data_IF_525544019719
#
_entry.id   IF_525544019719
#
_cell.length_a   1.000
_cell.length_b   1.000
_cell.length_c   1.000
_cell.angle_alpha   90.00
_cell.angle_beta   90.00
_cell.angle_gamma   90.00
#
_symmetry.space_group_name_H-M   'P 1'
#
loop_
_entity.id
_entity.type
_entity.pdbx_description
1 polymer ?
#
# COMPACT_ATOMS: atom_id res chain seq x y z
N UNK A 1 2.64 38.21 7.49
CA UNK A 1 1.88 37.33 6.97
C UNK A 1 2.10 37.73 5.57
N UNK A 2 2.96 36.31 4.61
CA UNK A 2 3.13 36.73 3.31
C UNK A 2 2.55 35.66 2.85
N UNK A 3 1.63 36.61 1.85
CA UNK A 3 0.33 35.49 1.14
C UNK A 3 1.39 34.99 -0.15
N UNK A 4 1.26 34.00 -0.24
CA UNK A 4 2.07 33.39 -1.14
C UNK A 4 1.69 33.66 -2.84
N UNK A 5 2.55 33.96 -3.83
CA UNK A 5 2.11 35.20 -5.09
C UNK A 5 2.03 33.75 -5.88
N UNK A 6 2.79 32.57 -5.75
CA UNK A 6 3.15 31.38 -6.54
C UNK A 6 3.37 30.27 -6.04
N UNK A 7 2.53 28.80 -6.68
CA UNK A 7 2.68 27.88 -6.25
C UNK A 7 4.19 27.37 -6.50
N UNK A 8 5.31 27.40 -5.87
CA UNK A 8 6.37 26.77 -5.88
C UNK A 8 6.31 25.12 -5.09
N UNK A 9 7.22 24.04 -6.26
CA UNK A 9 7.46 23.29 -5.34
C UNK A 9 7.90 23.28 -3.67
N UNK A 10 8.68 23.88 -3.20
CA UNK A 10 8.95 23.95 -2.03
C UNK A 10 7.78 24.67 -1.24
N UNK A 11 6.89 25.22 -1.39
CA UNK A 11 5.93 26.00 -0.71
C UNK A 11 5.07 25.12 -0.70
N UNK A 12 4.57 24.39 -1.84
CA UNK A 12 3.37 23.16 -1.77
C UNK A 12 4.15 21.70 -0.99
N UNK A 13 5.38 21.62 -0.50
CA UNK A 13 5.90 20.40 0.15
C UNK A 13 5.39 21.13 1.92
N UNK A 14 5.99 22.44 1.91
CA UNK A 14 5.46 23.02 2.70
C UNK A 14 3.87 23.00 3.67
N UNK A 15 3.23 23.63 2.96
CA UNK A 15 1.67 23.60 2.73
C UNK A 15 1.20 21.67 2.97
N UNK A 16 2.09 21.01 2.09
CA UNK A 16 1.52 19.50 2.59
C UNK A 16 2.09 18.78 4.04
N UNK A 17 3.26 19.55 4.51
CA UNK A 17 3.52 18.89 6.20
C UNK A 17 2.60 19.81 7.02
N UNK A 18 2.00 20.75 6.61
CA UNK A 18 0.87 21.15 7.48
C UNK A 18 -0.36 20.81 7.85
N UNK A 19 -0.60 20.16 6.13
CA UNK A 19 -1.58 19.09 5.78
C UNK A 19 -2.13 18.11 6.67
N UNK A 20 -0.66 17.39 6.05
CA UNK A 20 -0.73 16.28 6.77
C UNK A 20 -0.43 15.90 8.48
N UNK A 21 -0.07 16.76 9.13
CA UNK A 21 -0.31 17.41 10.51
C UNK A 21 -1.68 17.38 10.64
N UNK A 22 -2.46 18.49 10.26
CA UNK A 22 -3.80 18.55 10.77
C UNK A 22 -4.80 17.25 10.52
N UNK A 23 -4.50 16.39 9.34
CA UNK A 23 -5.07 15.42 9.19
C UNK A 23 -5.00 14.39 10.08
N UNK A 24 -3.48 14.26 10.41
CA UNK A 24 -3.59 13.50 11.79
C UNK A 24 -4.34 13.58 12.74
N UNK A 25 -4.52 15.08 13.25
CA UNK A 25 -5.23 15.60 14.22
C UNK A 25 -6.66 15.22 14.30
N UNK A 26 -7.12 15.24 13.08
CA UNK A 26 -8.20 14.65 12.83
C UNK A 26 -8.86 13.18 12.50
N UNK A 27 -7.77 12.74 12.09
CA UNK A 27 -7.84 11.09 11.90
C UNK A 27 -7.97 10.51 13.06
N UNK A 28 -6.53 11.00 14.47
CA UNK A 28 -7.17 10.97 15.92
C UNK A 28 -8.38 11.06 16.54
N UNK A 29 -8.89 11.94 16.37
CA UNK A 29 -10.46 12.46 16.62
C UNK A 29 -11.42 11.33 16.43
N UNK A 30 -11.45 11.03 15.11
CA UNK A 30 -12.40 10.23 14.80
C UNK A 30 -12.04 8.61 14.59
N UNK A 31 -10.84 8.36 15.31
CA UNK A 31 -10.31 6.80 14.97
C UNK A 31 -10.13 6.28 13.39
N UNK A 32 -9.90 7.59 12.38
CA UNK A 32 -9.36 7.17 11.19
C UNK A 32 -8.44 7.35 10.36
N UNK A 33 -7.84 6.81 9.65
CA UNK A 33 -6.24 6.95 9.19
C UNK A 33 -6.55 8.10 8.10
N UNK A 34 -6.29 9.08 7.94
CA UNK A 34 -5.60 10.16 6.90
C UNK A 34 -5.00 10.20 6.43
N UNK A 35 -4.54 9.94 4.90
CA UNK A 35 -3.01 10.12 4.29
C UNK A 35 -3.54 10.98 3.18
N UNK A 36 -3.20 12.34 3.17
CA UNK A 36 -2.88 12.50 1.57
C UNK A 36 -2.44 11.99 0.52
N UNK A 37 -3.27 11.58 -0.57
CA UNK A 37 -2.32 11.52 -1.67
C UNK A 37 -1.50 12.36 -2.72
N UNK A 38 -0.98 12.15 -4.01
CA UNK A 38 0.02 12.94 -4.94
C UNK A 38 -0.71 14.18 -4.91
N UNK A 39 -0.11 15.37 -4.97
CA UNK A 39 -0.27 16.79 -5.14
C UNK A 39 -0.53 17.53 -6.53
N UNK A 40 -1.30 17.68 -7.56
CA UNK A 40 -1.02 18.21 -9.06
C UNK A 40 -1.28 20.09 -8.40
N UNK A 41 -0.37 20.32 -9.31
CA UNK A 41 -0.23 21.93 -8.79
C UNK A 41 -0.50 22.47 -10.60
N UNK A 42 -0.91 23.65 -10.78
CA UNK A 42 -0.31 24.77 -11.67
C UNK A 42 0.34 25.66 -10.54
N UNK A 43 0.43 26.86 -11.58
CA UNK A 43 0.89 28.25 -11.12
C UNK A 43 -0.18 28.68 -10.25
N UNK A 44 -1.59 28.59 -10.47
CA UNK A 44 -2.38 29.47 -9.99
C UNK A 44 -3.02 28.41 -9.02
N UNK A 45 -2.77 27.11 -8.72
CA UNK A 45 -3.83 25.89 -7.97
C UNK A 45 -3.07 25.03 -8.04
N UNK A 46 -3.74 24.56 -6.66
CA UNK A 46 -3.07 22.82 -6.20
C UNK A 46 -4.28 21.76 -5.50
N UNK A 47 -4.33 20.77 -6.15
CA UNK A 47 -5.34 19.24 -5.65
C UNK A 47 -4.38 18.60 -5.45
N UNK A 48 -4.67 18.41 -4.00
CA UNK A 48 -4.39 17.32 -2.74
C UNK A 48 -5.08 16.03 -2.91
N UNK A 49 -5.38 15.05 -3.41
CA UNK A 49 -6.08 14.14 -2.68
C UNK A 49 -6.08 13.40 -1.40
N UNK A 50 -7.22 13.03 -1.45
CA UNK A 50 -7.11 12.65 0.39
C UNK A 50 -7.87 11.53 0.23
N UNK A 51 -7.01 10.38 1.03
CA UNK A 51 -7.46 9.12 1.24
C UNK A 51 -8.21 9.16 2.42
N UNK A 52 -9.12 8.14 2.86
CA UNK A 52 -9.47 7.74 3.87
C UNK A 52 -9.55 6.65 4.64
N UNK A 53 -9.14 5.88 5.43
CA UNK A 53 -9.16 4.33 5.62
C UNK A 53 -9.91 4.09 6.97
N UNK A 54 -10.95 3.35 7.55
CA UNK A 54 -11.03 2.98 8.91
C UNK A 54 -9.88 1.99 9.33
N UNK A 55 -9.42 2.03 10.51
CA UNK A 55 -8.89 1.27 11.48
C UNK A 55 -9.85 -0.34 11.54
N UNK A 56 -8.80 -1.11 11.66
CA UNK A 56 -9.71 -2.48 11.63
C UNK A 56 -9.72 -2.69 13.51
N UNK A 57 -10.15 -3.74 13.85
CA UNK A 57 -9.72 -4.11 15.28
C UNK A 57 -8.74 -4.77 15.83
N UNK A 58 -7.47 -5.06 14.77
CA UNK A 58 -6.20 -4.93 14.70
C UNK A 58 -5.15 -3.64 15.14
N UNK A 59 -6.19 -2.36 15.10
CA UNK A 59 -5.48 -1.28 15.15
C UNK A 59 -4.85 -1.08 13.63
N UNK A 60 -4.81 -1.36 12.58
CA UNK A 60 -4.16 -1.80 11.19
C UNK A 60 -5.39 -1.34 10.50
N UNK A 61 -4.69 0.22 9.62
CA UNK A 61 -5.65 0.83 8.49
C UNK A 61 -5.86 -0.17 7.49
N UNK A 62 -7.81 -0.42 7.29
CA UNK A 62 -8.25 -1.08 6.13
C UNK A 62 -7.94 -0.71 4.63
N UNK A 63 -6.85 -1.35 4.23
CA UNK A 63 -6.85 -0.39 2.60
C UNK A 63 -7.42 -1.37 1.73
N UNK A 64 -8.18 -0.85 0.68
CA UNK A 64 -8.77 -1.78 -0.51
C UNK A 64 -8.08 -3.06 -0.05
N UNK A 65 -6.72 -3.10 -0.30
CA UNK A 65 -6.33 -4.72 -0.43
C UNK A 65 -6.50 -5.31 0.08
N UNK A 66 -6.95 -5.34 1.83
CA UNK A 66 -7.34 -6.03 2.90
C UNK A 66 -8.96 -6.39 2.30
N UNK A 67 -9.83 -5.39 2.32
CA UNK A 67 -11.33 -5.59 2.18
C UNK A 67 -11.27 -6.27 0.65
N UNK A 68 -10.37 -6.79 -0.47
CA UNK A 68 -10.32 -7.49 -1.81
C UNK A 68 -9.91 -8.44 -1.31
N UNK A 69 -9.14 -9.01 -0.18
CA UNK A 69 -8.20 -9.99 -0.13
C UNK A 69 -9.59 -11.22 1.16
N UNK A 70 -9.98 -10.20 1.91
CA UNK A 70 -11.45 -10.83 2.52
C UNK A 70 -12.32 -11.17 1.58
N UNK A 71 -13.06 -10.51 1.04
CA UNK A 71 -14.31 -10.39 0.15
C UNK A 71 -13.61 -11.95 -0.95
N UNK A 72 -12.61 -11.48 -1.97
CA UNK A 72 -11.63 -13.00 -2.77
C UNK A 72 -11.32 -14.31 -2.17
N UNK A 73 -10.60 -14.15 -1.13
CA UNK A 73 -9.65 -14.99 -0.45
C UNK A 73 -9.92 -15.15 1.19
N UNK A 74 -10.37 -15.49 2.14
CA UNK A 74 -11.20 -15.38 3.39
C UNK A 74 -10.10 -16.28 4.07
N UNK A 75 -9.86 -17.46 2.92
CA UNK A 75 -8.80 -18.37 3.82
C UNK A 75 -7.18 -18.18 3.44
N UNK A 76 -6.80 -16.93 2.94
CA UNK A 76 -5.62 -16.37 2.72
C UNK A 76 -5.17 -15.14 3.58
N UNK A 77 -6.35 -14.40 4.40
CA UNK A 77 -6.44 -13.34 5.19
C UNK A 77 -4.91 -14.12 6.55
N UNK A 78 -3.97 -12.74 6.86
CA UNK A 78 -3.47 -13.88 7.71
C UNK A 78 -2.24 -14.69 7.67
N UNK A 79 -2.83 -15.57 6.29
CA UNK A 79 -2.04 -16.93 6.71
C UNK A 79 -0.24 -16.60 6.27
N UNK A 80 0.22 -17.56 7.41
CA UNK A 80 1.63 -17.61 7.28
C UNK A 80 1.98 -18.05 6.09
N UNK A 81 2.95 -17.67 5.44
CA UNK A 81 4.11 -18.56 3.76
C UNK A 81 5.26 -17.91 3.59
N UNK A 82 5.80 -18.88 3.73
CA UNK A 82 7.58 -18.99 3.15
C UNK A 82 7.68 -19.02 1.31
N UNK A 83 8.23 -17.70 0.91
CA UNK A 83 8.42 -17.44 0.11
C UNK A 83 9.74 -17.08 -0.39
N UNK A 84 10.17 -17.43 -1.76
CA UNK A 84 11.54 -17.30 -2.20
C UNK A 84 12.76 -17.18 -0.99
N UNK A 85 14.13 -17.95 -0.95
CA UNK A 85 15.11 -18.10 -0.18
C UNK A 85 14.48 -18.22 1.41
N UNK A 86 13.63 -18.94 1.71
CA UNK A 86 13.05 -19.07 3.30
C UNK A 86 12.73 -17.86 4.02
N UNK A 87 12.14 -16.46 2.92
CA UNK A 87 11.67 -15.40 3.57
C UNK A 87 10.13 -15.73 4.24
N UNK A 88 9.62 -15.47 5.63
CA UNK A 88 8.61 -15.50 5.60
C UNK A 88 7.83 -14.13 5.98
N UNK A 89 6.23 -14.51 5.89
CA UNK A 89 5.78 -12.76 5.93
C UNK A 89 4.16 -13.93 6.12
N UNK A 90 3.63 -12.91 6.60
CA UNK A 90 1.53 -12.52 6.22
C UNK A 90 1.41 -11.93 5.17
N UNK A 91 0.21 -12.86 4.75
CA UNK A 91 -0.69 -12.12 3.54
C UNK A 91 -1.22 -11.09 3.99
N UNK A 92 -1.16 -9.68 3.44
CA UNK A 92 -2.19 -8.92 3.93
C UNK A 92 -2.98 -8.19 2.90
N UNK A 93 -2.90 -8.41 1.83
CA UNK A 93 -3.89 -7.91 0.57
C UNK A 93 -3.93 -8.47 -0.48
N UNK A 94 -4.39 -8.27 -1.49
CA UNK A 94 -4.97 -8.74 -2.63
C UNK A 94 -5.42 -7.52 -3.74
N UNK A 95 -4.59 -7.77 -5.23
CA UNK A 95 -4.71 -6.62 -5.98
C UNK A 95 -5.14 -7.29 -7.08
N UNK A 96 -6.74 -7.24 -7.65
CA UNK A 96 -7.07 -7.72 -8.73
C UNK A 96 -6.01 -7.43 -10.51
N UNK A 97 -6.35 -6.16 -9.80
CA UNK A 97 -5.53 -5.33 -11.22
C UNK A 97 -3.94 -5.58 -11.44
N UNK A 98 -3.30 -6.03 -10.49
CA UNK A 98 -1.79 -6.59 -10.54
C UNK A 98 -1.76 -8.18 -10.95
N UNK A 99 -1.94 -8.19 -12.39
CA UNK A 99 -2.08 -10.13 -12.59
C UNK A 99 -0.86 -10.96 -12.70
N UNK A 100 0.15 -10.44 -12.67
CA UNK A 100 1.80 -10.84 -12.41
C UNK A 100 1.56 -11.32 -10.78
N UNK A 101 1.39 -10.15 -10.27
CA UNK A 101 2.05 -10.52 -8.86
C UNK A 101 0.27 -9.54 -7.98
N UNK A 102 -0.47 -10.40 -7.76
CA UNK A 102 -1.38 -10.03 -7.12
C UNK A 102 -1.92 -9.95 -5.47
N UNK A 103 -1.09 -10.69 -4.19
CA UNK A 103 -1.33 -10.73 -3.24
C UNK A 103 0.05 -9.97 -3.22
N UNK A 104 -0.27 -9.13 -1.71
CA UNK A 104 0.84 -8.60 -1.10
C UNK A 104 0.86 -9.30 0.25
N UNK A 105 2.62 -9.38 0.87
CA UNK A 105 2.83 -10.44 2.19
C UNK A 105 3.69 -8.76 2.61
N UNK A 106 3.50 -8.80 4.13
CA UNK A 106 4.38 -8.35 4.98
C UNK A 106 5.22 -9.07 5.41
N UNK A 107 6.46 -9.33 5.53
CA UNK A 107 7.62 -9.70 6.35
C UNK A 107 8.23 -8.63 7.12
N UNK A 108 9.26 -8.66 8.03
CA UNK A 108 10.17 -8.40 8.50
C UNK A 108 10.69 -6.99 7.80
N UNK A 109 11.01 -7.55 6.80
CA UNK A 109 12.01 -6.40 6.20
C UNK A 109 10.91 -5.60 5.35
N UNK A 110 10.02 -5.86 5.36
CA UNK A 110 9.33 -4.86 4.06
C UNK A 110 7.73 -5.50 3.55
N UNK A 111 7.13 -4.76 2.84
CA UNK A 111 6.03 -5.51 1.89
C UNK A 111 6.28 -6.03 0.43
N UNK A 112 5.92 -7.10 0.04
CA UNK A 112 6.67 -7.54 -0.83
C UNK A 112 5.25 -7.77 -1.71
N UNK A 113 5.50 -8.30 -3.42
CA UNK A 113 4.54 -8.81 -4.05
C UNK A 113 4.64 -10.16 -4.63
N UNK A 114 3.53 -11.14 -4.28
CA UNK A 114 3.73 -12.68 -4.75
C UNK A 114 2.78 -13.19 -5.82
N UNK A 115 3.24 -14.02 -6.18
CA UNK A 115 2.61 -14.81 -7.41
C UNK A 115 0.68 -15.53 -6.82
N UNK A 116 0.22 -15.46 -7.18
CA UNK A 116 -0.88 -16.72 -6.83
C UNK A 116 -0.32 -18.19 -6.58
N UNK A 117 0.80 -18.63 -7.02
CA UNK A 117 1.58 -20.06 -6.54
C UNK A 117 1.60 -19.93 -5.23
N UNK A 118 2.63 -18.98 -5.15
CA UNK A 118 3.07 -18.58 -3.91
C UNK A 118 2.32 -18.29 -2.56
N UNK A 119 0.87 -17.81 -3.15
CA UNK A 119 0.26 -17.28 -2.32
C UNK A 119 -0.83 -19.04 -1.15
N UNK A 120 -0.52 -20.17 -2.61
CA UNK A 120 -1.17 -20.90 -1.74
C UNK A 120 -0.01 -22.53 -0.97
N UNK A 121 1.37 -22.08 -1.38
CA UNK A 121 2.76 -22.52 -0.98
C UNK A 121 2.82 -23.35 -1.82
N UNK A 122 2.63 -23.19 -2.98
CA UNK A 122 3.52 -23.86 -3.82
C UNK A 122 4.73 -23.17 -5.21
N UNK A 123 5.73 -23.62 -4.53
CA UNK A 123 7.03 -23.12 -5.07
C UNK A 123 6.61 -22.58 -6.30
N UNK A 124 6.22 -20.90 -6.84
CA UNK A 124 6.19 -21.12 -8.38
C UNK A 124 7.47 -20.24 -8.93
N UNK A 125 8.31 -20.81 -9.57
CA UNK A 125 8.78 -20.13 -9.91
C UNK A 125 9.05 -19.56 -10.98
N UNK A 126 9.92 -18.13 -11.02
CA UNK A 126 9.65 -16.68 -11.51
C UNK A 126 8.79 -16.55 -13.10
N UNK A 127 8.22 -16.55 -13.48
CA UNK A 127 7.75 -16.53 -15.24
C UNK A 127 8.66 -15.74 -15.39
N UNK A 128 9.65 -16.08 -16.13
CA UNK A 128 10.85 -14.89 -16.69
C UNK A 128 12.29 -15.63 -16.38
N UNK A 129 12.11 -16.88 -15.06
CA UNK A 129 13.45 -17.53 -15.54
C UNK A 129 13.59 -18.29 -16.41
N UNK A 130 14.78 -18.06 -17.84
CA UNK A 130 14.84 -19.14 -18.47
C UNK A 130 15.45 -20.14 -17.74
N UNK A 131 14.99 -21.53 -17.80
CA UNK A 131 15.73 -22.56 -17.27
C UNK A 131 17.01 -23.02 -18.64
N UNK A 132 18.31 -22.08 -18.25
CA UNK A 132 19.38 -22.83 -18.98
C UNK A 132 19.36 -24.23 -18.84
N UNK A 133 18.64 -24.97 -19.72
CA UNK A 133 19.30 -25.82 -19.82
C UNK A 133 20.32 -26.49 -20.76
N UNK A 134 21.48 -26.43 -20.05
CA UNK A 134 22.78 -26.73 -21.09
C UNK A 134 22.47 -28.28 -20.97
N UNK A 135 22.56 -29.12 -21.98
CA UNK A 135 22.80 -30.30 -22.52
C UNK A 135 24.35 -30.73 -22.72
#
# INVERSE_FOLDING_TARGET
MSKMTEFDRSALRALRVDIDSALIAVGAKHGIRLSTGNARFTADSATFKLECSLFNSDGVAESKEMVALKECYPELVNKRITFGRGTNGFIIGYNPRAHQYPFLVKTVKGVYKITALQAIGLEGSRPGSRSSTNE
#
